data_IF_163740595199
#
_entry.id   IF_163740595199
#
_cell.length_a   1.000
_cell.length_b   1.000
_cell.length_c   1.000
_cell.angle_alpha   90.00
_cell.angle_beta   90.00
_cell.angle_gamma   90.00
#
_symmetry.space_group_name_H-M   'P 1'
#
loop_
_entity.id
_entity.type
_entity.pdbx_description
1 polymer ?
#
# COMPACT_ATOMS: atom_id res chain seq x y z
N UNK A 1 -31.83 -31.25 22.39
CA UNK A 1 -30.43 -31.26 22.78
C UNK A 1 -29.08 -30.25 22.06
N UNK A 2 -28.30 -29.79 23.12
CA UNK A 2 -27.46 -28.80 22.75
C UNK A 2 -26.24 -29.43 22.07
N UNK A 3 -26.24 -29.56 21.28
CA UNK A 3 -24.68 -30.34 20.49
C UNK A 3 -23.77 -29.34 20.40
N UNK A 4 -23.58 -28.22 21.17
CA UNK A 4 -22.73 -27.23 20.94
C UNK A 4 -21.49 -27.90 21.68
N UNK A 5 -20.18 -27.83 20.95
CA UNK A 5 -18.91 -28.08 21.63
C UNK A 5 -18.54 -26.74 22.35
N UNK A 6 -18.98 -27.43 24.10
CA UNK A 6 -18.38 -26.25 25.11
C UNK A 6 -16.81 -26.84 25.56
N UNK A 7 -16.19 -25.03 25.78
CA UNK A 7 -14.69 -25.36 26.27
C UNK A 7 -14.74 -24.85 27.57
N UNK A 8 -14.16 -25.29 28.30
CA UNK A 8 -13.84 -24.53 29.67
C UNK A 8 -12.83 -23.39 29.38
N UNK A 9 -13.07 -22.45 29.86
CA UNK A 9 -12.58 -21.12 30.28
C UNK A 9 -11.06 -21.68 30.92
N UNK A 10 -10.00 -20.78 29.64
CA UNK A 10 -8.66 -21.09 29.72
C UNK A 10 -8.31 -22.05 29.26
N UNK A 11 -8.64 -23.46 28.60
CA UNK A 11 -8.70 -24.29 27.83
C UNK A 11 -8.85 -24.27 26.38
N UNK A 12 -7.55 -23.79 25.68
CA UNK A 12 -8.32 -23.77 23.53
C UNK A 12 -8.72 -24.99 23.31
N UNK A 13 -8.99 -24.74 22.37
CA UNK A 13 -9.47 -25.76 21.42
C UNK A 13 -8.30 -26.53 20.70
N UNK A 14 -7.45 -27.61 21.19
CA UNK A 14 -6.14 -28.31 20.19
C UNK A 14 -6.79 -29.47 19.36
N UNK A 15 -6.70 -28.71 18.29
CA UNK A 15 -6.56 -29.96 17.19
C UNK A 15 -5.47 -30.57 16.42
N UNK A 16 -5.34 -31.57 16.77
CA UNK A 16 -4.00 -32.26 15.92
C UNK A 16 -4.40 -33.24 15.17
N UNK A 17 -4.22 -33.13 13.92
CA UNK A 17 -4.13 -33.94 13.00
C UNK A 17 -4.09 -35.23 13.16
N UNK A 18 -4.51 -36.39 13.06
CA UNK A 18 -4.23 -37.85 13.03
C UNK A 18 -3.72 -38.06 11.76
N UNK A 19 -2.39 -38.71 11.39
CA UNK A 19 -1.72 -38.97 10.25
C UNK A 19 -1.77 -38.17 9.07
N UNK A 20 -1.86 -38.44 7.52
CA UNK A 20 -1.24 -37.81 6.83
C UNK A 20 -2.11 -36.41 6.47
N UNK A 21 -3.57 -36.55 6.83
CA UNK A 21 -4.72 -35.72 6.31
C UNK A 21 -4.52 -34.64 6.89
N UNK A 22 -4.54 -33.27 6.21
CA UNK A 22 -4.27 -32.11 6.97
C UNK A 22 -5.08 -31.00 7.21
N UNK A 23 -6.68 -32.04 7.02
CA UNK A 23 -7.98 -31.47 7.39
C UNK A 23 -8.15 -31.10 8.53
N UNK A 24 -8.01 -30.31 9.18
CA UNK A 24 -8.59 -29.67 10.49
C UNK A 24 -9.87 -29.68 10.90
N UNK A 25 -10.77 -28.53 9.72
CA UNK A 25 -12.12 -28.52 9.90
C UNK A 25 -13.11 -29.12 8.32
N UNK A 26 -13.79 -29.63 7.97
CA UNK A 26 -14.44 -29.90 7.05
C UNK A 26 -16.20 -29.39 7.14
N UNK A 27 -16.76 -28.31 6.18
CA UNK A 27 -17.87 -28.34 6.39
C UNK A 27 -18.55 -29.22 5.53
N UNK A 28 -19.91 -30.07 5.21
CA UNK A 28 -20.41 -30.93 4.40
C UNK A 28 -21.74 -29.89 4.02
N UNK A 29 -22.43 -30.48 2.87
CA UNK A 29 -23.81 -29.91 2.81
C UNK A 29 -24.60 -30.97 3.32
N UNK A 30 -25.41 -30.78 3.46
CA UNK A 30 -26.46 -31.58 4.37
C UNK A 30 -27.02 -33.21 3.61
N UNK A 31 -26.90 -33.06 2.66
CA UNK A 31 -27.19 -34.25 1.46
C UNK A 31 -25.60 -34.59 0.66
N UNK A 32 -24.43 -34.54 0.90
CA UNK A 32 -23.55 -34.69 0.18
C UNK A 32 -22.54 -35.43 1.23
N UNK A 33 -22.20 -36.66 0.81
CA UNK A 33 -21.37 -38.07 1.74
C UNK A 33 -20.18 -37.79 1.62
N UNK A 34 -19.01 -36.89 0.22
CA UNK A 34 -18.17 -37.13 -0.15
C UNK A 34 -17.61 -36.18 -0.23
N UNK A 35 -17.88 -34.81 -0.20
CA UNK A 35 -17.27 -33.83 -0.65
C UNK A 35 -17.25 -32.79 0.10
N UNK A 36 -16.25 -31.95 0.61
CA UNK A 36 -16.37 -30.79 1.59
C UNK A 36 -16.72 -29.40 1.09
N UNK A 37 -17.68 -29.19 0.71
CA UNK A 37 -18.04 -27.85 0.42
C UNK A 37 -16.99 -26.62 0.86
N UNK A 38 -16.31 -26.78 1.89
CA UNK A 38 -15.56 -25.99 2.59
C UNK A 38 -14.81 -26.46 3.51
N UNK A 39 -13.30 -26.11 3.36
CA UNK A 39 -12.48 -26.78 4.43
C UNK A 39 -11.52 -26.02 5.00
N UNK A 40 -10.78 -26.40 6.13
CA UNK A 40 -9.65 -25.79 6.68
C UNK A 40 -8.54 -26.63 6.84
N UNK A 41 -7.52 -26.55 6.58
CA UNK A 41 -6.25 -27.34 6.81
C UNK A 41 -4.93 -26.96 7.34
N UNK A 42 -4.13 -27.46 8.01
CA UNK A 42 -2.43 -26.97 8.17
C UNK A 42 -1.77 -28.27 7.29
N UNK A 43 -0.90 -27.40 6.30
CA UNK A 43 -0.41 -28.31 5.24
C UNK A 43 0.96 -28.94 6.76
N UNK A 44 0.97 -30.26 6.16
CA UNK A 44 1.92 -31.40 6.68
C UNK A 44 3.26 -31.06 6.29
N UNK A 45 3.50 -30.16 5.08
CA UNK A 45 4.63 -29.36 4.58
C UNK A 45 5.07 -28.19 5.65
N UNK A 46 4.62 -27.80 6.69
CA UNK A 46 5.06 -26.40 6.99
C UNK A 46 4.67 -25.12 6.03
N UNK A 47 3.79 -25.00 5.28
CA UNK A 47 3.55 -23.85 4.55
C UNK A 47 2.89 -23.21 4.66
N UNK A 48 1.95 -23.38 6.34
CA UNK A 48 0.82 -22.40 6.87
C UNK A 48 -0.23 -23.00 6.69
N UNK A 49 -1.80 -22.22 6.82
CA UNK A 49 -3.19 -22.01 7.20
C UNK A 49 -3.81 -21.83 5.89
N UNK A 50 -4.40 -22.97 5.16
CA UNK A 50 -5.59 -23.10 3.93
C UNK A 50 -6.43 -23.10 4.26
N UNK A 51 -7.70 -22.19 3.59
CA UNK A 51 -9.05 -22.53 3.21
C UNK A 51 -9.45 -22.99 1.91
N UNK A 52 -9.86 -23.86 1.90
CA UNK A 52 -10.28 -24.61 0.63
C UNK A 52 -11.91 -24.27 0.50
N UNK A 53 -11.96 -24.23 -0.90
CA UNK A 53 -13.65 -24.28 -1.40
C UNK A 53 -13.50 -25.60 -2.02
N UNK A 54 -15.03 -25.51 -2.79
CA UNK A 54 -14.87 -27.05 -3.43
C UNK A 54 -13.95 -27.44 -4.57
N UNK A 55 -14.11 -28.97 -4.32
CA UNK A 55 -12.93 -29.69 -5.46
C UNK A 55 -11.14 -29.05 -5.00
N UNK A 56 -11.27 -29.16 -3.37
CA UNK A 56 -10.22 -28.43 -2.94
C UNK A 56 -9.07 -27.27 -3.51
N UNK A 57 -10.38 -26.31 -3.63
CA UNK A 57 -9.12 -25.24 -4.73
C UNK A 57 -8.88 -24.05 -3.08
N UNK A 58 -7.74 -23.51 -3.61
CA UNK A 58 -7.56 -22.88 -2.46
C UNK A 58 -8.06 -21.38 -2.55
N UNK A 59 -9.10 -21.13 -1.42
CA UNK A 59 -9.21 -19.70 -1.42
C UNK A 59 -8.31 -18.60 -0.88
N UNK A 60 -8.24 -19.14 0.73
CA UNK A 60 -7.04 -18.48 1.16
C UNK A 60 -5.76 -19.32 1.25
N UNK A 61 -4.60 -18.81 2.09
CA UNK A 61 -3.37 -19.80 1.80
C UNK A 61 -2.37 -18.17 2.72
N UNK A 62 -1.86 -18.79 4.42
CA UNK A 62 -1.54 -17.92 4.85
C UNK A 62 -0.03 -18.40 5.32
N UNK A 63 0.79 -18.17 4.68
CA UNK A 63 2.07 -19.04 4.63
C UNK A 63 2.79 -19.08 6.41
N UNK A 64 3.67 -19.41 6.40
CA UNK A 64 4.30 -19.23 8.03
C UNK A 64 5.50 -17.93 7.90
N UNK A 65 6.18 -17.86 6.59
CA UNK A 65 6.50 -16.20 6.50
C UNK A 65 5.51 -14.88 6.95
N UNK A 66 4.76 -15.31 6.55
CA UNK A 66 3.50 -13.93 6.64
C UNK A 66 2.71 -13.85 5.16
N UNK A 67 3.41 -14.62 4.62
CA UNK A 67 2.41 -13.92 3.11
C UNK A 67 1.32 -14.88 2.94
N UNK A 68 0.10 -14.15 2.16
CA UNK A 68 -1.42 -14.36 1.87
C UNK A 68 -1.32 -14.48 0.51
N UNK A 69 -2.08 -15.40 0.31
CA UNK A 69 -2.67 -15.73 -1.36
C UNK A 69 -4.42 -15.76 -1.09
N UNK A 70 -4.79 -14.90 -2.28
CA UNK A 70 -6.43 -14.97 -2.27
C UNK A 70 -6.15 -15.67 -3.57
N UNK A 71 -6.96 -16.84 -3.61
CA UNK A 71 -6.97 -17.67 -4.45
C UNK A 71 -5.65 -18.07 -5.52
N UNK A 72 -4.67 -17.79 -4.76
CA UNK A 72 -3.11 -18.64 -4.99
C UNK A 72 -2.11 -19.03 -3.75
N UNK A 73 -2.08 -20.31 -4.47
CA UNK A 73 -2.05 -21.29 -3.20
C UNK A 73 -0.14 -21.26 -3.01
N UNK A 74 0.80 -20.06 -4.02
CA UNK A 74 1.82 -19.74 -3.35
C UNK A 74 2.22 -18.45 -3.63
N UNK A 75 2.03 -17.71 -2.49
CA UNK A 75 2.13 -16.07 -2.60
C UNK A 75 4.08 -15.63 -2.82
N UNK A 76 4.10 -14.87 -3.59
CA UNK A 76 5.49 -14.27 -3.38
C UNK A 76 5.76 -13.26 -2.95
N UNK A 77 4.23 -12.44 -2.86
CA UNK A 77 4.34 -11.34 -1.90
C UNK A 77 3.58 -11.02 -0.70
N UNK A 78 3.85 -10.23 0.10
CA UNK A 78 3.33 -10.01 1.41
C UNK A 78 1.77 -10.47 1.18
N UNK A 79 1.29 -9.90 0.05
CA UNK A 79 -0.40 -10.32 -0.46
C UNK A 79 -0.27 -10.22 -1.97
N UNK A 80 -0.73 -11.59 -2.17
CA UNK A 80 -1.19 -12.11 -3.43
C UNK A 80 -2.07 -11.99 -3.88
N UNK A 81 -2.84 -11.42 -5.00
CA UNK A 81 -4.45 -11.76 -5.54
C UNK A 81 -4.47 -12.43 -6.96
N UNK A 82 -4.70 -13.17 -7.16
CA UNK A 82 -5.13 -14.20 -8.70
C UNK A 82 -6.60 -13.77 -8.93
N UNK A 83 -6.69 -12.43 -8.83
CA UNK A 83 -8.03 -11.85 -9.36
C UNK A 83 -7.71 -10.67 -9.35
N UNK A 84 -9.67 -9.99 -9.16
CA UNK A 84 -9.59 -8.81 -8.89
C UNK A 84 -9.47 -8.32 -7.57
N UNK A 85 -9.06 -6.85 -7.22
CA UNK A 85 -8.72 -6.58 -6.10
C UNK A 85 -9.52 -4.70 -6.25
N UNK A 86 -10.81 -4.99 -5.42
CA UNK A 86 -11.55 -3.61 -5.30
C UNK A 86 -11.41 -3.08 -3.61
N UNK A 87 -10.68 -1.92 -3.92
CA UNK A 87 -10.32 -0.91 -2.60
C UNK A 87 -10.83 0.11 -2.77
N UNK A 88 -11.29 0.64 -1.45
CA UNK A 88 -12.49 1.81 -1.62
C UNK A 88 -10.98 3.07 -1.69
N UNK A 89 -9.71 2.88 -0.95
CA UNK A 89 -8.84 3.89 -1.42
C UNK A 89 -7.37 3.24 -1.32
N UNK A 90 -6.30 3.80 -2.06
CA UNK A 90 -5.06 3.64 -1.95
C UNK A 90 -4.45 4.80 -1.02
N UNK A 91 -3.39 4.66 -0.41
CA UNK A 91 -2.79 5.54 0.48
C UNK A 91 -1.31 4.77 0.01
N UNK A 92 0.08 5.85 -0.59
CA UNK A 92 1.34 5.52 -0.59
C UNK A 92 2.28 5.53 0.45
N UNK A 93 2.70 4.31 1.12
CA UNK A 93 3.50 4.71 2.68
C UNK A 93 4.67 4.20 2.60
N UNK A 94 5.44 4.46 1.54
CA UNK A 94 7.03 4.96 1.19
C UNK A 94 7.37 5.91 2.09
N UNK A 95 7.17 7.21 1.78
CA UNK A 95 7.08 8.16 2.59
C UNK A 95 5.94 8.92 2.34
N UNK A 96 5.27 9.42 3.71
CA UNK A 96 4.25 10.52 3.54
C UNK A 96 5.06 11.58 5.22
N UNK A 97 4.23 13.07 4.43
CA UNK A 97 5.15 13.69 5.35
C UNK A 97 3.60 14.82 5.15
N UNK A 98 4.49 16.18 4.91
CA UNK A 98 3.98 17.81 4.85
C UNK A 98 5.15 18.58 4.79
N UNK A 99 5.11 19.33 4.07
CA UNK A 99 6.00 20.77 3.60
C UNK A 99 5.42 22.29 3.22
N UNK A 100 6.27 23.10 3.83
CA UNK A 100 5.62 24.60 3.45
C UNK A 100 5.00 24.65 1.95
N UNK A 101 3.65 25.46 1.69
CA UNK A 101 3.28 25.72 0.29
C UNK A 101 4.14 27.09 0.53
N UNK A 102 4.98 27.78 0.49
CA UNK A 102 5.61 28.98 0.65
C UNK A 102 6.16 29.49 -0.91
N UNK A 103 5.94 28.54 -1.67
CA UNK A 103 6.67 28.82 -3.41
C UNK A 103 8.03 28.34 -3.23
N UNK A 104 8.59 27.92 -2.24
CA UNK A 104 10.27 27.51 -2.28
C UNK A 104 10.43 25.55 -2.11
N UNK A 105 11.27 25.44 -3.06
CA UNK A 105 11.71 24.27 -2.79
C UNK A 105 11.75 23.13 -1.65
N UNK A 106 11.31 22.67 -1.01
CA UNK A 106 11.12 21.70 0.13
C UNK A 106 11.35 19.93 -0.33
N UNK A 107 12.50 18.94 0.26
CA UNK A 107 12.97 18.20 0.12
C UNK A 107 11.22 17.25 0.65
N UNK A 108 10.93 16.27 -0.10
CA UNK A 108 10.14 15.25 0.30
C UNK A 108 10.47 13.47 0.46
N UNK A 109 11.65 13.63 -0.58
CA UNK A 109 12.05 12.30 0.24
C UNK A 109 14.21 12.47 -0.32
N UNK A 110 14.96 11.91 0.48
CA UNK A 110 16.39 12.58 0.57
C UNK A 110 16.81 11.18 0.77
N UNK A 111 18.36 11.21 0.76
CA UNK A 111 19.39 10.33 0.59
C UNK A 111 18.99 9.10 -0.77
N UNK A 112 18.42 9.45 -1.90
CA UNK A 112 18.00 8.49 -2.95
C UNK A 112 19.49 7.78 -3.53
N UNK A 113 19.75 6.41 -3.83
CA UNK A 113 20.48 6.62 -4.65
C UNK A 113 20.28 5.11 -5.72
N UNK A 114 20.49 5.03 -7.16
CA UNK A 114 20.21 3.90 -7.69
C UNK A 114 19.02 4.39 -8.56
N UNK A 115 18.59 3.47 -8.91
CA UNK A 115 17.19 3.48 -9.54
C UNK A 115 15.79 3.23 -8.91
N UNK A 116 15.58 4.60 -9.19
CA UNK A 116 13.85 4.77 -8.12
C UNK A 116 12.75 4.67 -9.30
N UNK A 117 11.71 4.42 -8.96
CA UNK A 117 9.99 5.26 -9.55
C UNK A 117 9.52 5.16 -8.60
N UNK A 118 8.61 6.25 -8.29
CA UNK A 118 7.68 6.59 -7.40
C UNK A 118 6.02 7.37 -7.92
N UNK A 119 5.22 6.75 -7.55
CA UNK A 119 3.56 7.76 -7.65
C UNK A 119 3.64 8.07 -6.41
N UNK A 120 3.75 9.55 -6.32
CA UNK A 120 3.00 10.76 -5.53
C UNK A 120 1.72 11.17 -5.88
N UNK A 121 0.99 11.40 -4.63
CA UNK A 121 -0.02 12.20 -4.66
C UNK A 121 -0.14 13.32 -3.58
N UNK A 122 -0.71 14.11 -4.00
CA UNK A 122 -0.05 15.53 -3.02
C UNK A 122 -1.23 16.30 -3.03
N UNK A 123 -1.32 17.12 -1.94
CA UNK A 123 -2.56 18.31 -1.80
C UNK A 123 -2.36 19.45 -1.02
N UNK A 124 -2.55 20.70 -1.71
CA UNK A 124 -2.09 21.54 -0.95
C UNK A 124 -3.72 22.98 -0.85
N UNK A 125 -3.16 23.05 0.34
CA UNK A 125 -4.97 23.81 0.51
C UNK A 125 -4.82 25.20 1.44
N UNK A 126 -4.72 26.25 1.00
CA UNK A 126 -4.29 27.68 1.20
C UNK A 126 -5.55 27.54 2.18
N UNK A 127 -5.79 29.48 2.40
CA UNK A 127 -7.09 30.04 3.29
C UNK A 127 -8.21 29.86 2.23
N UNK A 128 -9.49 29.27 2.81
CA UNK A 128 -10.55 28.97 2.57
C UNK A 128 -11.05 30.67 2.19
N UNK A 129 -11.80 30.18 0.96
CA UNK A 129 -12.20 30.89 0.12
C UNK A 129 -11.06 31.69 -0.71
N UNK A 130 -9.83 31.70 -0.64
CA UNK A 130 -8.91 32.20 -1.34
C UNK A 130 -8.32 31.96 -2.73
N UNK A 131 -9.20 30.79 -3.40
CA UNK A 131 -8.50 30.15 -3.92
C UNK A 131 -7.19 29.38 -4.30
N UNK A 132 -6.92 29.27 -3.05
CA UNK A 132 -5.34 28.27 -3.32
C UNK A 132 -5.65 27.02 -2.91
N UNK A 133 -5.73 26.30 -3.88
CA UNK A 133 -5.90 24.98 -3.86
C UNK A 133 -5.75 24.29 -4.59
N UNK A 134 -4.74 22.85 -4.50
CA UNK A 134 -4.18 22.20 -5.51
C UNK A 134 -4.39 20.46 -5.36
N UNK A 135 -4.48 19.44 -6.55
CA UNK A 135 -4.60 17.89 -6.07
C UNK A 135 -3.44 18.07 -7.04
N UNK A 136 -2.28 17.03 -6.90
CA UNK A 136 -1.47 16.37 -7.80
C UNK A 136 -1.28 14.99 -7.42
N UNK A 137 -1.60 14.58 -8.82
CA UNK A 137 -0.65 12.81 -9.29
C UNK A 137 0.62 12.88 -10.27
N UNK A 138 1.88 12.59 -9.59
CA UNK A 138 2.56 12.00 -10.35
C UNK A 138 3.64 11.20 -10.48
N UNK A 139 4.25 10.52 -11.71
CA UNK A 139 5.11 10.04 -11.13
C UNK A 139 6.37 10.51 -11.61
N UNK A 140 7.25 9.73 -10.95
CA UNK A 140 8.69 10.25 -10.69
C UNK A 140 9.89 9.03 -11.03
N UNK A 141 10.09 8.99 -12.10
CA UNK A 141 11.43 7.91 -12.22
C UNK A 141 12.77 8.79 -12.35
N UNK A 142 13.73 8.42 -12.07
CA UNK A 142 15.42 8.24 -12.07
C UNK A 142 16.03 7.37 -12.04
N UNK A 143 17.20 7.27 -12.68
CA UNK A 143 18.28 6.14 -12.87
C UNK A 143 19.48 6.57 -12.51
N UNK A 144 19.27 7.43 -11.65
CA UNK A 144 20.97 7.87 -10.95
C UNK A 144 21.81 6.80 -10.41
N UNK A 145 23.18 6.91 -11.35
CA UNK A 145 23.94 5.94 -10.91
C UNK A 145 24.87 6.51 -11.88
N UNK A 146 25.16 7.67 -12.22
CA UNK A 146 26.50 7.86 -13.10
C UNK A 146 26.18 8.59 -14.29
N UNK A 147 27.41 8.92 -15.27
CA UNK A 147 27.36 9.80 -16.17
C UNK A 147 26.26 9.49 -16.84
N UNK A 148 25.58 9.80 -17.54
CA UNK A 148 24.36 9.53 -18.39
C UNK A 148 22.86 9.07 -17.76
N UNK A 149 22.96 9.26 -17.02
CA UNK A 149 21.46 9.21 -16.02
C UNK A 149 20.37 10.17 -16.51
N UNK A 150 19.44 9.30 -16.47
CA UNK A 150 17.50 10.09 -17.00
C UNK A 150 17.44 9.93 -16.01
N UNK A 151 16.52 11.30 -15.53
CA UNK A 151 15.18 11.50 -14.81
C UNK A 151 14.25 11.93 -15.49
N UNK A 152 12.82 11.85 -14.61
CA UNK A 152 11.33 12.22 -15.42
C UNK A 152 10.65 12.38 -14.54
N UNK A 153 10.01 13.57 -14.83
CA UNK A 153 8.26 13.70 -13.66
C UNK A 153 7.57 13.57 -14.32
N UNK A 154 6.32 12.78 -14.97
CA UNK A 154 5.11 13.03 -15.24
C UNK A 154 4.03 14.07 -14.42
N UNK A 155 3.62 15.48 -14.08
CA UNK A 155 2.57 15.51 -12.82
C UNK A 155 1.33 15.98 -13.78
N UNK A 156 0.58 15.85 -13.35
CA UNK A 156 -1.02 15.73 -13.42
C UNK A 156 -1.39 16.71 -12.48
N UNK A 157 -2.00 17.65 -12.39
CA UNK A 157 -2.51 18.43 -11.42
C UNK A 157 -3.80 19.19 -11.94
N UNK A 158 -4.48 18.82 -10.70
CA UNK A 158 -5.82 19.71 -10.62
C UNK A 158 -6.19 21.03 -9.60
N UNK A 159 -6.35 22.17 -10.41
CA UNK A 159 -5.82 23.30 -9.18
C UNK A 159 -7.15 24.55 -9.12
N UNK A 160 -8.06 25.29 -8.21
CA UNK A 160 -8.85 26.15 -7.99
C UNK A 160 -8.01 27.82 -7.88
N UNK A 161 -7.90 28.11 -8.96
CA UNK A 161 -7.28 29.44 -8.88
C UNK A 161 -6.66 30.14 -10.19
N UNK A 162 -5.49 30.06 -10.17
CA UNK A 162 -5.06 30.39 -11.36
C UNK A 162 -3.69 29.39 -11.51
N UNK A 163 -3.11 29.12 -12.58
CA UNK A 163 -1.81 28.37 -13.30
C UNK A 163 -0.42 28.02 -12.11
N UNK A 164 -0.37 29.79 -10.98
CA UNK A 164 0.08 29.55 -10.14
C UNK A 164 0.48 28.74 -8.92
N UNK A 165 -0.96 28.18 -9.03
CA UNK A 165 -1.36 27.42 -7.73
C UNK A 165 -0.85 25.66 -7.54
N UNK A 166 -0.39 25.38 -8.90
CA UNK A 166 0.27 24.46 -8.88
C UNK A 166 1.18 23.24 -7.94
N UNK A 167 1.16 22.23 -7.61
CA UNK A 167 2.32 21.77 -7.16
C UNK A 167 2.99 21.10 -8.28
N UNK A 168 4.14 21.15 -8.46
CA UNK A 168 5.54 20.96 -8.96
C UNK A 168 6.67 19.94 -8.32
N UNK A 169 7.37 19.43 -9.29
CA UNK A 169 8.05 18.34 -8.71
C UNK A 169 9.46 18.57 -9.10
N UNK A 170 9.99 18.38 -8.83
CA UNK A 170 11.73 18.17 -9.13
C UNK A 170 12.92 17.05 -8.43
N UNK A 171 13.83 16.63 -9.34
CA UNK A 171 14.96 16.28 -8.83
C UNK A 171 16.42 17.17 -8.23
N UNK A 172 16.75 16.66 -7.22
CA UNK A 172 17.91 17.32 -7.05
C UNK A 172 19.30 16.70 -6.47
N UNK A 173 20.14 17.23 -6.47
CA UNK A 173 21.11 16.16 -5.65
C UNK A 173 22.40 15.68 -6.88
N UNK A 174 23.15 15.32 -6.49
CA UNK A 174 24.53 14.65 -7.08
C UNK A 174 24.40 13.07 -7.35
N UNK A 175 24.92 12.56 -8.06
CA UNK A 175 25.55 10.87 -7.60
C UNK A 175 25.68 10.22 -6.20
N UNK A 176 24.57 9.44 -5.71
CA UNK A 176 24.66 8.89 -5.04
C UNK A 176 23.98 9.28 -3.81
N UNK A 177 23.67 10.89 -4.18
CA UNK A 177 22.74 11.37 -2.65
C UNK A 177 21.96 12.34 -3.57
N UNK A 178 20.82 11.54 -4.11
CA UNK A 178 20.12 12.37 -4.74
C UNK A 178 18.47 13.20 -3.86
N UNK A 179 17.50 13.81 -4.20
CA UNK A 179 16.62 14.16 -3.61
C UNK A 179 15.64 14.59 -4.52
N UNK A 180 13.92 14.07 -4.09
CA UNK A 180 12.96 14.78 -4.91
C UNK A 180 12.43 15.78 -3.87
N UNK A 181 12.26 16.82 -4.89
CA UNK A 181 11.75 18.20 -3.89
C UNK A 181 10.06 18.20 -4.66
N UNK A 182 9.47 19.38 -3.72
CA UNK A 182 7.87 20.00 -4.06
C UNK A 182 8.18 20.79 -4.07
N UNK A 183 7.23 21.81 -4.04
CA UNK A 183 7.02 23.04 -4.22
C UNK A 183 5.53 23.75 -4.77
N UNK A 184 4.40 24.86 -4.14
CA UNK A 184 3.81 25.59 -5.15
C UNK A 184 4.49 26.25 -6.01
N UNK A 185 3.85 26.89 -7.02
CA UNK A 185 4.47 27.77 -8.19
C UNK A 185 4.65 29.12 -7.07
N UNK A 186 3.70 29.49 -6.20
CA UNK A 186 3.08 30.61 -5.27
C UNK A 186 3.29 30.14 -3.58
N UNK A 187 3.56 31.10 -3.27
CA UNK A 187 2.94 31.23 -1.82
C UNK A 187 1.71 30.98 -1.67
N UNK A 188 1.54 30.21 -0.74
CA UNK A 188 -0.03 30.04 -0.13
C UNK A 188 -0.10 31.36 1.00
N UNK A 189 0.49 31.13 1.60
CA UNK A 189 0.20 32.69 3.19
C UNK A 189 0.85 31.35 4.29
N UNK A 190 -0.07 32.07 5.23
CA UNK A 190 -0.08 31.66 6.26
C UNK A 190 -1.26 31.40 6.98
N UNK A 191 -1.45 30.38 8.08
CA UNK A 191 -2.56 30.45 8.85
C UNK A 191 -3.07 31.39 9.33
N UNK A 192 -3.82 32.73 9.58
CA UNK A 192 -4.16 33.22 10.46
C UNK A 192 -4.24 32.97 11.85
N UNK A 193 -4.38 31.54 12.51
CA UNK A 193 -4.46 31.36 13.87
C UNK A 193 -3.45 30.98 14.49
N UNK A 194 -2.27 30.03 13.41
CA UNK A 194 -1.45 29.07 13.66
C UNK A 194 -0.25 29.78 13.36
N UNK A 195 -0.11 30.91 12.64
CA UNK A 195 0.78 31.96 11.74
C UNK A 195 2.01 30.93 11.04
N UNK A 196 1.69 29.91 11.08
CA UNK A 196 2.36 28.75 10.29
C UNK A 196 1.55 28.62 8.60
N UNK A 197 3.13 28.66 7.55
CA UNK A 197 2.74 28.45 6.31
C UNK A 197 1.48 26.99 5.87
N UNK A 198 0.76 27.20 5.31
CA UNK A 198 -0.19 26.28 4.69
C UNK A 198 0.90 25.18 4.25
N UNK A 199 0.73 24.34 4.31
CA UNK A 199 1.27 23.24 3.71
C UNK A 199 1.06 21.97 2.54
N UNK A 200 2.09 21.46 1.32
CA UNK A 200 1.54 20.57 1.06
C UNK A 200 2.19 19.10 1.58
N UNK A 201 0.67 18.27 1.76
CA UNK A 201 0.56 17.10 2.23
C UNK A 201 0.84 15.41 1.15
N UNK A 202 1.67 15.21 1.27
CA UNK A 202 1.92 14.21 0.39
C UNK A 202 2.00 12.76 0.70
N UNK A 203 1.85 11.38 0.19
CA UNK A 203 2.13 10.13 0.45
C UNK A 203 2.92 10.07 -1.03
N UNK A 204 3.60 8.88 -1.21
CA UNK A 204 4.24 8.60 -1.75
C UNK A 204 4.52 6.91 -1.88
N UNK A 205 4.31 6.38 -2.85
CA UNK A 205 4.67 4.52 -3.09
C UNK A 205 5.77 4.57 -3.92
N UNK A 206 6.32 3.32 -3.76
CA UNK A 206 7.14 2.89 -4.30
C UNK A 206 6.86 2.22 -5.46
N UNK A 207 6.84 2.32 -6.15
CA UNK A 207 6.40 1.41 -7.93
C UNK A 207 7.58 0.14 -7.98
N UNK A 208 9.02 0.26 -7.37
CA UNK A 208 9.74 -0.78 -7.92
C UNK A 208 10.33 -1.26 -6.18
N UNK A 209 10.18 -2.40 -5.92
CA UNK A 209 10.95 -3.34 -4.99
C UNK A 209 12.45 -2.64 -4.49
N UNK A 210 12.58 -2.10 -3.90
CA UNK A 210 13.69 -1.49 -3.43
C UNK A 210 14.64 -2.56 -2.45
#
# INVERSE_FOLDING_TARGET
IDDGISMKPDTGLKINPLGESSKLISFFKKNSQRESEFSIDINNGNEGLSFHGEMDKTLIKIKKDGKVGINCSQPEHELDVDGTLGIKSRVGMYAKGSVPADGKWHPIITGLDGIVAFEITAIAKGKVNTGHYCVSHAIALSTFGGRGSKSKINNTTAYYGGYRDKIIYKWAGALHNFSLLARTRRDYGEDPKSKSSYTIDYNISSLLKI
#
